data_IF_821897301507
#
_entry.id   IF_821897301507
#
_cell.length_a   1.000
_cell.length_b   1.000
_cell.length_c   1.000
_cell.angle_alpha   90.00
_cell.angle_beta   90.00
_cell.angle_gamma   90.00
#
_symmetry.space_group_name_H-M   'P 1'
#
loop_
_entity.id
_entity.type
_entity.pdbx_description
1 polymer ?
#
# COMPACT_ATOMS: atom_id res chain seq x y z
N UNK A 1 -46.76 -26.17 -29.83
CA UNK A 1 -46.78 -26.71 -28.76
C UNK A 1 -45.55 -26.64 -28.12
N UNK A 2 -44.85 -26.25 -27.18
CA UNK A 2 -44.28 -26.43 -25.88
C UNK A 2 -43.09 -27.06 -26.16
N UNK A 3 -41.53 -27.12 -26.05
CA UNK A 3 -40.80 -27.55 -24.41
C UNK A 3 -40.22 -28.64 -25.00
N UNK A 4 -38.84 -28.75 -24.89
CA UNK A 4 -37.82 -28.33 -23.81
C UNK A 4 -37.83 -30.16 -23.17
N UNK A 5 -36.59 -30.68 -23.83
CA UNK A 5 -35.89 -30.72 -22.57
C UNK A 5 -34.35 -31.16 -23.26
N UNK A 6 -33.92 -30.69 -22.17
CA UNK A 6 -31.76 -30.75 -22.62
C UNK A 6 -31.43 -31.96 -22.06
N UNK A 7 -30.54 -32.57 -22.93
CA UNK A 7 -29.94 -33.36 -21.94
C UNK A 7 -28.86 -33.31 -20.90
N UNK A 8 -28.96 -34.30 -19.55
CA UNK A 8 -28.26 -34.04 -19.01
C UNK A 8 -27.21 -34.29 -19.35
N UNK A 9 -26.14 -34.16 -18.91
CA UNK A 9 -24.77 -33.94 -19.17
C UNK A 9 -24.20 -33.90 -17.12
N UNK A 10 -24.11 -34.91 -16.89
CA UNK A 10 -23.55 -35.15 -15.37
C UNK A 10 -21.56 -34.68 -15.80
N UNK A 11 -21.32 -33.87 -15.38
CA UNK A 11 -20.02 -33.13 -15.40
C UNK A 11 -19.63 -33.09 -13.98
N UNK A 12 -18.72 -34.15 -13.66
CA UNK A 12 -17.79 -34.32 -12.09
C UNK A 12 -17.51 -33.72 -11.76
N UNK A 13 -18.29 -32.76 -10.92
CA UNK A 13 -17.61 -32.17 -9.01
C UNK A 13 -16.59 -33.44 -9.00
N UNK A 14 -15.79 -33.28 -9.12
CA UNK A 14 -14.42 -33.57 -7.84
C UNK A 14 -13.23 -32.45 -8.40
N UNK A 15 -12.41 -32.44 -7.62
CA UNK A 15 -10.58 -31.75 -8.28
C UNK A 15 -10.82 -30.15 -7.93
N UNK A 16 -11.03 -30.04 -7.40
CA UNK A 16 -9.93 -28.90 -6.88
C UNK A 16 -9.93 -28.30 -4.97
N UNK A 17 -9.86 -28.78 -4.39
CA UNK A 17 -9.69 -28.55 -3.06
C UNK A 17 -8.18 -29.55 -2.87
N UNK A 18 -7.04 -29.60 -4.00
CA UNK A 18 -5.89 -29.77 -3.38
C UNK A 18 -4.74 -29.43 -3.58
N UNK A 19 -4.82 -27.83 -3.90
CA UNK A 19 -3.75 -27.07 -3.58
C UNK A 19 -3.11 -26.24 -2.43
N UNK A 20 -3.98 -26.75 -1.56
CA UNK A 20 -3.98 -25.73 -0.27
C UNK A 20 -3.01 -26.91 0.36
N UNK A 21 -2.56 -27.54 0.58
CA UNK A 21 -2.33 -28.98 1.30
C UNK A 21 -0.51 -29.48 0.99
N UNK A 22 -0.14 -28.94 0.39
CA UNK A 22 1.46 -29.23 -0.04
C UNK A 22 2.28 -28.51 0.24
N UNK A 23 2.14 -27.48 1.09
CA UNK A 23 2.59 -26.43 1.77
C UNK A 23 3.13 -26.89 3.90
N UNK A 24 2.36 -27.92 4.21
CA UNK A 24 2.20 -27.92 5.79
C UNK A 24 2.86 -28.94 6.40
N UNK A 25 3.60 -29.35 5.90
CA UNK A 25 4.63 -30.37 6.56
C UNK A 25 6.03 -30.49 6.58
N UNK A 26 6.66 -29.32 6.51
CA UNK A 26 8.03 -29.21 6.81
C UNK A 26 8.49 -28.03 7.70
N UNK A 27 7.28 -28.30 8.65
CA UNK A 27 7.68 -28.02 9.95
C UNK A 27 8.92 -28.54 11.00
N UNK A 28 10.28 -28.69 10.70
CA UNK A 28 10.86 -29.48 11.43
C UNK A 28 11.58 -28.19 11.51
N UNK A 29 12.41 -27.68 12.99
CA UNK A 29 12.83 -26.05 13.44
C UNK A 29 13.99 -26.19 12.59
N UNK A 30 14.42 -25.26 11.60
CA UNK A 30 15.63 -24.44 11.27
C UNK A 30 15.37 -22.88 12.30
N UNK A 31 16.01 -22.45 12.94
CA UNK A 31 15.76 -21.17 13.61
C UNK A 31 16.21 -19.91 11.87
N UNK A 32 14.91 -20.31 11.16
CA UNK A 32 14.83 -19.51 9.79
C UNK A 32 15.35 -18.16 10.09
N UNK A 33 16.68 -17.78 9.41
CA UNK A 33 16.94 -16.47 8.96
C UNK A 33 15.83 -15.75 8.45
N UNK A 34 15.41 -14.21 9.31
CA UNK A 34 14.84 -13.58 9.14
C UNK A 34 14.24 -13.03 7.93
N UNK A 35 13.54 -13.70 6.57
CA UNK A 35 13.93 -12.72 5.21
C UNK A 35 14.09 -11.18 4.95
N UNK A 36 13.49 -10.53 6.11
CA UNK A 36 13.61 -9.33 6.39
C UNK A 36 15.21 -8.98 6.43
N UNK A 37 16.37 -9.87 7.28
CA UNK A 37 17.37 -9.20 6.85
C UNK A 37 18.30 -9.26 6.01
N UNK A 38 17.57 -10.48 4.72
CA UNK A 38 18.23 -10.54 3.76
C UNK A 38 17.48 -9.73 2.91
N UNK A 39 16.44 -8.99 2.76
CA UNK A 39 16.19 -8.13 2.22
C UNK A 39 15.21 -6.85 2.92
N UNK A 40 16.39 -5.70 3.76
CA UNK A 40 15.85 -4.54 4.50
C UNK A 40 14.85 -3.76 3.51
N UNK A 41 14.78 -3.54 2.41
CA UNK A 41 14.37 -2.61 1.68
C UNK A 41 13.04 -3.05 1.05
N UNK A 42 12.59 -4.16 1.30
CA UNK A 42 11.27 -4.85 1.12
C UNK A 42 10.44 -5.25 2.67
N UNK A 43 10.94 -4.95 3.69
CA UNK A 43 10.86 -6.05 5.03
C UNK A 43 9.28 -4.48 4.95
N UNK A 44 8.96 -3.42 4.91
CA UNK A 44 7.84 -2.80 5.21
C UNK A 44 6.53 -3.40 4.51
N UNK A 45 5.38 -3.69 4.93
CA UNK A 45 4.00 -4.18 4.25
C UNK A 45 3.64 -3.03 3.31
N UNK A 46 3.06 -3.26 2.29
CA UNK A 46 2.29 -2.88 1.51
C UNK A 46 0.72 -2.45 2.00
N UNK A 47 0.32 -0.79 2.28
CA UNK A 47 -0.74 -0.60 2.96
C UNK A 47 -1.57 0.06 2.17
N UNK A 48 -2.59 -0.42 1.51
CA UNK A 48 -3.37 0.17 0.54
C UNK A 48 -5.32 0.61 0.76
N UNK A 49 -5.40 2.22 0.87
CA UNK A 49 -6.57 2.59 2.05
C UNK A 49 -7.25 3.53 0.69
N UNK A 50 -8.62 3.50 0.87
CA UNK A 50 -9.71 4.01 0.19
C UNK A 50 -11.26 4.20 1.14
N UNK A 51 -11.86 5.13 0.92
CA UNK A 51 -13.32 5.16 0.83
C UNK A 51 -14.24 3.88 0.51
N UNK A 52 -13.76 3.24 -0.94
CA UNK A 52 -14.21 1.92 -1.33
C UNK A 52 -12.80 1.11 -2.28
N UNK A 53 -12.94 0.09 -1.82
CA UNK A 53 -12.27 -1.08 -2.41
C UNK A 53 -13.21 -2.34 -2.74
N UNK A 54 -12.76 -2.69 -4.28
CA UNK A 54 -13.28 -3.72 -4.95
C UNK A 54 -12.01 -4.57 -5.08
N UNK A 55 -12.25 -5.91 -5.05
CA UNK A 55 -11.42 -6.94 -4.83
C UNK A 55 -11.31 -8.19 -5.49
N UNK A 56 -10.17 -8.80 -6.52
CA UNK A 56 -11.08 -9.83 -7.03
C UNK A 56 -9.72 -10.53 -7.58
N UNK A 57 -9.76 -11.98 -7.57
CA UNK A 57 -8.35 -13.25 -7.77
C UNK A 57 -8.96 -13.09 -9.30
N UNK A 58 -7.60 -13.02 -10.54
CA UNK A 58 -7.58 -13.12 -11.95
C UNK A 58 -6.43 -14.40 -12.51
N UNK A 59 -6.12 -14.99 -12.88
CA UNK A 59 -4.74 -15.89 -13.13
C UNK A 59 -3.85 -15.25 -13.53
N UNK A 60 -3.54 -13.62 -13.53
CA UNK A 60 -2.34 -12.92 -13.42
C UNK A 60 -2.11 -12.50 -12.24
N UNK A 61 -2.84 -12.64 -11.29
CA UNK A 61 -2.92 -11.76 -9.62
C UNK A 61 -4.10 -11.65 -9.34
N UNK A 62 -3.80 -11.01 -7.98
CA UNK A 62 -5.21 -10.46 -7.43
C UNK A 62 -5.12 -8.80 -7.61
N UNK A 63 -6.34 -8.68 -8.08
CA UNK A 63 -6.48 -6.94 -8.39
C UNK A 63 -7.24 -6.40 -7.54
N UNK A 64 -7.16 -4.94 -7.21
CA UNK A 64 -7.48 -4.11 -6.15
C UNK A 64 -7.83 -2.83 -6.70
N UNK A 65 -9.53 -2.42 -6.69
CA UNK A 65 -9.96 -0.85 -7.45
C UNK A 65 -9.92 -0.41 -5.90
N UNK A 66 -9.32 0.96 -6.19
CA UNK A 66 -9.53 2.24 -4.90
C UNK A 66 -10.19 3.63 -5.35
N UNK A 67 -11.12 4.02 -4.61
CA UNK A 67 -11.66 5.38 -4.81
C UNK A 67 -12.14 5.55 -3.51
N UNK A 68 -11.95 7.21 -3.63
CA UNK A 68 -12.54 8.08 -2.64
C UNK A 68 -11.19 8.19 -2.00
N UNK A 69 -10.66 9.23 -2.48
CA UNK A 69 -8.94 9.37 -1.11
C UNK A 69 -8.42 7.88 -1.32
N UNK A 70 -7.88 7.65 -2.75
CA UNK A 70 -7.01 6.08 -2.90
C UNK A 70 -5.53 6.12 -2.17
N UNK A 71 -5.45 5.59 -1.57
CA UNK A 71 -3.48 5.33 -1.37
C UNK A 71 -3.20 4.21 -1.33
N UNK A 72 -1.76 3.90 -1.84
CA UNK A 72 -0.80 2.82 -1.73
C UNK A 72 0.41 3.38 -1.31
N UNK A 73 0.94 2.95 -0.40
CA UNK A 73 2.07 3.57 0.82
C UNK A 73 2.74 2.21 1.02
N UNK A 74 4.42 2.31 0.86
CA UNK A 74 5.25 1.05 1.34
C UNK A 74 6.35 1.88 2.27
N UNK A 75 6.66 2.01 3.89
CA UNK A 75 8.14 2.62 3.88
C UNK A 75 8.13 4.03 3.44
N UNK A 76 7.00 5.26 3.26
CA UNK A 76 7.37 6.10 2.73
C UNK A 76 7.21 6.54 1.46
N UNK A 77 7.07 5.66 0.43
CA UNK A 77 7.27 5.29 -0.67
C UNK A 77 5.49 4.79 -1.10
N UNK A 78 5.26 5.25 -2.02
CA UNK A 78 3.81 4.79 -3.18
C UNK A 78 3.50 6.37 -3.39
N UNK A 79 1.90 6.31 -3.70
CA UNK A 79 1.23 7.55 -3.76
C UNK A 79 0.16 7.61 -3.38
N UNK A 80 -1.02 8.55 -3.58
CA UNK A 80 -2.21 9.05 -2.81
C UNK A 80 -3.04 9.73 -4.31
N UNK A 81 -3.95 9.49 -4.80
CA UNK A 81 -5.33 9.83 -5.83
C UNK A 81 -6.46 9.50 -5.47
N UNK A 82 -7.24 10.00 -6.85
CA UNK A 82 -8.42 10.53 -6.83
C UNK A 82 -9.09 8.88 -6.85
N UNK A 83 -8.59 7.59 -7.32
CA UNK A 83 -8.30 6.43 -7.85
C UNK A 83 -7.08 5.72 -8.22
N UNK A 84 -7.00 4.24 -7.41
CA UNK A 84 -5.88 2.96 -7.60
C UNK A 84 -6.49 2.24 -8.74
N UNK A 85 -5.82 2.01 -9.28
CA UNK A 85 -6.22 0.20 -9.82
C UNK A 85 -4.50 -0.41 -9.40
N UNK A 86 -4.71 -1.51 -8.85
CA UNK A 86 -3.26 -2.42 -8.24
C UNK A 86 -3.51 -3.40 -8.68
N UNK A 87 -2.20 -4.20 -9.16
CA UNK A 87 -2.16 -5.45 -9.64
C UNK A 87 -1.25 -5.80 -8.66
N UNK A 88 -1.57 -7.30 -7.84
CA UNK A 88 -0.72 -7.90 -6.31
C UNK A 88 -0.13 -9.04 -7.26
N UNK A 89 1.51 -9.06 -7.31
CA UNK A 89 1.86 -10.90 -7.94
C UNK A 89 2.38 -10.93 -6.80
N UNK A 90 2.32 -12.67 -7.05
CA UNK A 90 3.95 -13.16 -6.19
C UNK A 90 4.64 -14.29 -6.59
N UNK A 91 5.70 -13.62 -6.37
CA UNK A 91 7.09 -13.91 -7.20
C UNK A 91 7.96 -15.02 -5.96
N UNK A 92 8.63 -15.98 -6.14
CA UNK A 92 9.33 -16.68 -5.01
C UNK A 92 11.06 -15.74 -5.86
N UNK A 93 11.28 -15.77 -4.28
CA UNK A 93 13.21 -14.91 -4.43
C UNK A 93 13.60 -15.82 -3.37
N UNK A 94 14.70 -16.10 -3.88
CA UNK A 94 15.56 -17.01 -2.84
C UNK A 94 14.69 -18.19 -2.34
N UNK A 95 14.45 -18.28 -0.93
CA UNK A 95 13.63 -19.16 0.01
C UNK A 95 12.06 -18.49 0.17
N UNK A 96 11.77 -16.98 -0.06
CA UNK A 96 11.13 -15.84 0.48
C UNK A 96 9.92 -16.13 -0.79
N UNK A 97 8.83 -15.71 -0.35
CA UNK A 97 7.86 -14.96 -1.25
C UNK A 97 7.93 -13.34 -1.16
N UNK A 98 8.12 -13.14 -2.30
CA UNK A 98 8.18 -11.57 -3.04
C UNK A 98 6.96 -11.33 -3.21
N UNK A 99 5.75 -10.26 -2.77
CA UNK A 99 5.01 -9.20 -2.93
C UNK A 99 4.82 -8.47 -4.00
N UNK A 100 4.62 -8.24 -5.34
CA UNK A 100 4.78 -6.95 -6.31
C UNK A 100 3.91 -6.74 -6.46
N UNK A 101 3.32 -5.23 -6.06
CA UNK A 101 2.34 -4.45 -6.33
C UNK A 101 2.56 -3.30 -7.64
N UNK A 102 1.79 -4.10 -8.78
CA UNK A 102 2.18 -2.53 -10.00
C UNK A 102 0.64 -1.72 -9.36
N UNK A 103 0.68 -0.54 -9.88
CA UNK A 103 0.43 0.72 -8.97
C UNK A 103 0.09 1.69 -10.89
N UNK A 104 -1.06 1.84 -10.50
CA UNK A 104 -1.84 3.03 -11.77
C UNK A 104 -3.00 3.66 -11.39
N UNK A 105 -2.84 4.86 -11.33
CA UNK A 105 -3.45 5.97 -10.47
C UNK A 105 -3.95 7.03 -11.46
N UNK A 106 -5.33 7.66 -11.47
CA UNK A 106 -6.28 8.77 -12.17
C UNK A 106 -6.44 9.78 -10.72
N UNK A 107 -6.40 11.05 -11.03
CA UNK A 107 -6.64 11.89 -10.18
C UNK A 107 -6.27 12.47 -8.95
N UNK A 108 -5.65 13.83 -8.98
CA UNK A 108 -4.71 14.52 -7.97
C UNK A 108 -4.04 13.84 -7.06
N UNK A 109 -3.02 12.92 -8.33
CA UNK A 109 -2.18 11.41 -7.90
C UNK A 109 -0.86 12.49 -7.43
N UNK A 110 -0.36 12.26 -6.13
CA UNK A 110 0.81 12.68 -5.21
C UNK A 110 1.50 11.71 -4.93
N UNK A 111 3.00 12.36 -4.90
CA UNK A 111 3.40 11.14 -4.24
C UNK A 111 3.73 11.12 -2.29
N UNK A 112 3.73 10.64 -1.13
CA UNK A 112 3.39 10.63 0.00
C UNK A 112 4.02 11.55 0.99
N UNK A 113 5.54 11.87 0.38
CA UNK A 113 6.64 12.91 1.14
C UNK A 113 6.87 13.92 -0.11
N UNK A 114 6.01 14.17 -0.92
CA UNK A 114 6.46 15.35 -1.93
C UNK A 114 5.35 16.50 -1.97
N UNK A 115 6.05 17.64 -1.62
CA UNK A 115 5.94 18.89 -2.03
C UNK A 115 5.59 19.59 -3.30
N UNK A 116 4.89 18.18 -4.74
CA UNK A 116 4.99 18.81 -5.43
C UNK A 116 3.66 19.02 -6.27
N UNK A 117 3.02 19.55 -6.95
CA UNK A 117 1.95 19.64 -7.73
C UNK A 117 1.17 18.46 -8.19
N UNK A 118 -0.13 18.12 -7.74
CA UNK A 118 -0.58 16.86 -8.47
C UNK A 118 -0.89 16.41 -9.69
N UNK A 119 -0.56 15.36 -10.45
CA UNK A 119 -0.88 15.33 -11.69
C UNK A 119 -2.01 14.63 -12.00
N UNK A 120 -2.18 14.72 -12.94
CA UNK A 120 -3.81 14.01 -13.64
C UNK A 120 -3.65 12.10 -13.29
N UNK A 121 -2.10 11.54 -13.41
CA UNK A 121 -1.85 10.21 -13.87
C UNK A 121 -0.62 9.95 -13.13
N UNK A 122 -0.39 8.84 -12.80
CA UNK A 122 0.98 7.95 -12.27
C UNK A 122 0.68 6.43 -12.78
N UNK A 123 2.12 6.16 -12.52
CA UNK A 123 2.44 4.81 -12.12
C UNK A 123 3.75 4.18 -11.36
N UNK A 124 3.51 3.22 -10.59
CA UNK A 124 4.76 3.06 -9.24
C UNK A 124 4.57 1.42 -9.36
N UNK A 125 5.76 0.94 -8.76
CA UNK A 125 5.94 -0.73 -7.68
C UNK A 125 6.08 -0.69 -7.21
N UNK A 126 5.59 -1.39 -5.97
CA UNK A 126 6.09 -1.84 -4.58
C UNK A 126 6.22 -3.34 -4.49
N UNK A 127 7.30 -3.45 -3.73
CA UNK A 127 7.89 -4.73 -3.32
C UNK A 127 8.15 -5.30 -1.86
N UNK A 128 7.01 -6.40 -1.52
CA UNK A 128 7.30 -6.34 -0.09
C UNK A 128 7.72 -7.95 0.27
N UNK A 129 8.01 -8.50 1.30
CA UNK A 129 8.81 -9.45 2.10
C UNK A 129 7.25 -9.95 2.67
N UNK A 130 6.43 -9.04 3.21
CA UNK A 130 5.73 -8.66 3.99
C UNK A 130 4.08 -9.19 3.44
N UNK A 131 3.39 -8.62 3.28
CA UNK A 131 2.06 -8.57 3.60
C UNK A 131 1.31 -7.49 2.33
N UNK A 132 0.28 -7.63 1.79
CA UNK A 132 -0.48 -6.51 1.59
C UNK A 132 -1.76 -5.86 2.05
N UNK A 133 -1.72 -5.34 2.99
CA UNK A 133 -2.77 -4.87 3.54
C UNK A 133 -3.84 -3.92 2.67
N UNK A 134 -5.43 -4.65 2.52
CA UNK A 134 -6.24 -3.93 2.15
C UNK A 134 -7.32 -3.42 3.17
N UNK A 135 -7.43 -2.06 3.06
CA UNK A 135 -8.61 -1.21 3.89
C UNK A 135 -10.05 -2.12 4.44
N UNK A 136 -10.10 -2.38 5.33
CA UNK A 136 -11.30 -2.68 5.46
C UNK A 136 -13.06 -2.86 4.97
N UNK A 137 -13.35 -2.01 4.10
CA UNK A 137 -14.33 -1.50 3.35
C UNK A 137 -13.74 -1.94 2.37
N UNK A 138 -13.73 -3.56 2.12
CA UNK A 138 -13.47 -3.78 0.87
C UNK A 138 -14.52 -5.12 0.17
N UNK A 139 -15.32 -4.75 -1.11
CA UNK A 139 -16.28 -5.41 -1.72
C UNK A 139 -15.20 -6.64 -2.17
N UNK A 140 -15.35 -7.89 -2.31
CA UNK A 140 -14.63 -9.32 -2.94
C UNK A 140 -15.84 -9.44 -4.18
N UNK A 141 -15.17 -9.68 -5.18
CA UNK A 141 -16.04 -9.94 -6.47
C UNK A 141 -15.24 -11.33 -7.25
N UNK A 142 -15.86 -12.04 -7.73
CA UNK A 142 -15.52 -13.27 -8.17
C UNK A 142 -14.80 -13.31 -9.93
N UNK A 143 -15.12 -12.15 -10.48
CA UNK A 143 -14.71 -11.47 -11.54
C UNK A 143 -14.37 -10.36 -11.41
N UNK A 144 -13.34 -9.36 -12.71
CA UNK A 144 -13.48 -8.57 -13.03
C UNK A 144 -15.21 -6.97 -12.89
N UNK A 145 -14.84 -6.28 -12.30
CA UNK A 145 -16.02 -5.52 -12.28
C UNK A 145 -15.82 -4.80 -13.75
N UNK A 146 -17.18 -4.75 -14.32
CA UNK A 146 -17.32 -4.27 -15.41
C UNK A 146 -17.59 -2.61 -15.80
N UNK A 147 -17.35 -2.01 -17.00
CA UNK A 147 -17.61 -0.95 -16.97
C UNK A 147 -17.01 0.12 -16.02
N UNK A 148 -15.55 -0.17 -15.44
CA UNK A 148 -14.83 0.19 -14.98
C UNK A 148 -13.34 0.84 -16.43
N UNK A 149 -13.18 2.54 -16.60
CA UNK A 149 -12.61 2.62 -17.63
C UNK A 149 -11.54 2.68 -17.43
N UNK A 150 -10.89 3.00 -16.28
CA UNK A 150 -9.60 3.40 -14.76
C UNK A 150 -9.05 1.38 -15.12
N UNK A 151 -9.48 0.44 -15.04
CA UNK A 151 -9.15 -0.69 -15.46
C UNK A 151 -8.35 -1.29 -17.29
N UNK A 152 -9.65 -0.23 -17.79
CA UNK A 152 -8.84 -0.61 -19.27
C UNK A 152 -7.63 0.34 -19.66
N UNK A 153 -7.61 1.80 -18.78
CA UNK A 153 -6.66 2.20 -18.74
C UNK A 153 -5.19 2.01 -18.15
N UNK A 154 -5.52 1.04 -17.00
CA UNK A 154 -4.34 0.36 -16.30
C UNK A 154 -3.50 -0.02 -17.38
N UNK A 155 -4.23 -0.71 -18.71
CA UNK A 155 -3.00 -1.49 -19.42
C UNK A 155 -1.77 -2.28 -18.76
N UNK A 156 -1.92 -3.20 -17.26
CA UNK A 156 -1.13 -3.31 -16.84
C UNK A 156 -0.46 -4.67 -17.91
N UNK A 157 0.71 -4.79 -17.94
CA UNK A 157 1.46 -5.98 -19.23
C UNK A 157 1.02 -7.53 -18.58
N UNK A 158 0.43 -8.89 -19.32
CA UNK A 158 -0.29 -9.82 -18.85
C UNK A 158 1.17 -10.48 -17.82
N UNK A 159 2.12 -10.40 -18.27
CA UNK A 159 3.01 -11.11 -17.27
C UNK A 159 3.93 -9.70 -16.50
N UNK A 160 3.58 -10.10 -15.07
CA UNK A 160 4.65 -9.28 -14.29
C UNK A 160 6.10 -8.65 -14.43
N UNK A 161 6.74 -8.17 -14.80
CA UNK A 161 8.57 -7.70 -14.65
C UNK A 161 8.68 -8.69 -13.24
N UNK A 162 9.69 -9.47 -13.38
CA UNK A 162 10.83 -10.16 -12.72
C UNK A 162 10.98 -8.98 -11.78
N UNK A 163 11.11 -9.48 -10.52
CA UNK A 163 11.75 -9.02 -9.28
C UNK A 163 13.15 -9.24 -9.36
N UNK A 164 13.64 -7.87 -9.83
CA UNK A 164 14.92 -7.88 -10.07
C UNK A 164 15.98 -8.11 -8.45
N UNK A 165 16.69 -9.10 -8.22
CA UNK A 165 17.65 -9.12 -7.22
C UNK A 165 17.79 -7.54 -6.50
N UNK A 166 17.70 -7.32 -5.53
CA UNK A 166 18.06 -5.96 -4.77
C UNK A 166 19.77 -5.57 -5.00
N UNK A 167 20.02 -4.65 -5.71
CA UNK A 167 21.09 -4.13 -6.08
C UNK A 167 21.54 -3.65 -4.79
N UNK A 168 22.75 -4.63 -4.23
CA UNK A 168 23.41 -4.50 -3.43
C UNK A 168 24.16 -2.87 -3.85
N UNK A 169 24.17 -1.36 -3.19
CA UNK A 169 24.27 -0.44 -3.56
C UNK A 169 26.30 -0.30 -2.96
N UNK A 170 26.84 -0.51 -4.26
CA UNK A 170 28.48 -0.95 -3.92
C UNK A 170 28.85 0.35 -4.10
N UNK A 171 29.15 0.26 -2.11
CA UNK A 171 29.77 1.51 -1.38
C UNK A 171 31.15 1.55 -1.85
N UNK A 172 32.48 0.62 -2.53
CA UNK A 172 33.27 0.25 -3.13
C UNK A 172 33.73 1.81 -4.40
N UNK A 173 33.24 2.85 -4.09
CA UNK A 173 33.90 3.74 -4.98
C UNK A 173 34.44 4.93 -4.07
N UNK A 174 34.71 4.83 -3.14
CA UNK A 174 35.52 6.25 -2.45
C UNK A 174 36.86 6.32 -1.84
N UNK A 175 37.21 4.99 -1.38
CA UNK A 175 38.06 4.29 -0.44
C UNK A 175 39.45 4.22 -1.09
N UNK A 176 40.05 5.02 -2.16
CA UNK A 176 41.39 5.28 -2.38
C UNK A 176 41.62 6.29 -3.00
N UNK A 177 42.12 7.47 -1.68
CA UNK A 177 42.48 9.10 -2.25
C UNK A 177 43.97 8.28 -1.05
N UNK A 178 45.40 8.32 -2.03
CA UNK A 178 46.18 7.66 -1.46
C UNK A 178 47.20 8.93 -1.19
N UNK A 179 47.22 9.06 0.37
CA UNK A 179 48.70 10.60 1.22
C UNK A 179 49.61 10.60 0.82
N UNK A 180 49.82 11.23 -0.32
CA UNK A 180 50.66 11.56 -0.90
C UNK A 180 51.00 12.89 -0.19
N UNK A 181 52.50 12.69 0.83
CA UNK A 181 53.28 13.96 1.23
C UNK A 181 53.72 15.14 0.02
N UNK A 182 53.16 16.49 0.63
CA UNK A 182 53.92 17.03 0.04
C UNK A 182 53.87 18.66 1.57
N UNK A 183 55.51 18.51 1.38
CA UNK A 183 56.43 19.78 2.50
C UNK A 183 56.54 21.15 2.93
N UNK A 184 56.31 21.94 4.15
CA UNK A 184 57.23 22.68 3.80
C UNK A 184 56.20 24.04 3.24
N UNK A 185 56.22 25.64 3.16
CA UNK A 185 57.25 26.20 4.12
C UNK A 185 56.30 27.30 5.19
N UNK A 186 56.93 27.41 6.39
CA UNK A 186 57.07 29.23 7.24
C UNK A 186 56.48 30.13 6.70
N UNK A 187 55.74 31.44 7.47
CA UNK A 187 56.11 31.51 8.75
C UNK A 187 55.54 32.38 9.20
N UNK A 188 55.55 32.75 10.50
CA UNK A 188 54.29 33.97 11.41
C UNK A 188 55.00 35.54 11.30
N UNK A 189 53.91 36.25 11.90
CA UNK A 189 53.62 36.69 12.56
C UNK A 189 52.35 37.48 12.67
N UNK A 190 51.30 37.18 14.55
CA UNK A 190 50.76 37.68 15.60
C UNK A 190 50.57 39.66 15.09
N UNK A 191 49.15 39.22 15.84
CA UNK A 191 48.57 40.61 17.15
C UNK A 191 48.02 41.77 16.17
N UNK A 192 47.23 42.41 17.04
CA UNK A 192 46.79 42.28 18.17
C UNK A 192 45.17 42.36 18.80
N UNK A 193 44.95 41.83 19.95
CA UNK A 193 44.06 42.09 20.56
C UNK A 193 43.23 43.07 20.98
N UNK A 194 41.30 43.64 20.74
CA UNK A 194 40.78 44.47 21.43
C UNK A 194 39.40 44.62 20.91
N UNK A 195 37.99 44.20 21.34
CA UNK A 195 37.94 44.54 22.74
C UNK A 195 36.61 43.66 23.27
N UNK A 196 36.49 42.93 24.56
CA UNK A 196 35.66 43.31 25.63
C UNK A 196 34.27 44.01 25.57
N UNK A 197 33.12 43.55 25.40
CA UNK A 197 31.83 43.24 25.87
C UNK A 197 30.49 42.58 25.60
N UNK A 198 29.58 42.26 26.25
CA UNK A 198 29.08 42.62 27.51
C UNK A 198 28.47 41.14 28.11
N UNK A 199 28.08 41.14 29.00
CA UNK A 199 26.79 39.89 29.55
C UNK A 199 25.88 40.08 29.28
N UNK A 200 24.10 39.72 29.81
CA UNK A 200 23.98 38.58 29.76
C UNK A 200 22.51 38.49 29.22
N UNK A 201 21.85 37.30 29.03
CA UNK A 201 20.40 37.56 29.12
C UNK A 201 20.00 35.98 29.69
N UNK A 202 19.67 35.42 30.67
CA UNK A 202 19.30 34.80 31.66
C UNK A 202 18.22 34.33 31.53
N UNK A 203 17.78 33.52 30.43
CA UNK A 203 16.02 33.21 29.74
C UNK A 203 15.70 31.60 30.92
N UNK A 204 15.47 32.07 31.98
CA UNK A 204 14.71 31.47 33.54
C UNK A 204 13.42 30.85 32.35
N UNK A 205 13.40 29.77 31.93
CA UNK A 205 11.59 29.26 31.16
C UNK A 205 11.33 27.82 33.03
N UNK A 206 10.40 28.28 33.34
CA UNK A 206 9.27 27.77 34.57
C UNK A 206 9.32 26.70 33.73
N UNK A 207 9.67 25.08 34.43
CA UNK A 207 8.61 24.06 33.69
C UNK A 207 7.51 24.25 34.74
N UNK A 208 6.51 24.08 33.68
CA UNK A 208 5.04 24.36 33.97
C UNK A 208 4.50 22.28 33.84
N UNK A 209 4.32 22.19 35.21
CA UNK A 209 3.79 20.79 35.48
C UNK A 209 2.74 20.41 35.32
N UNK A 210 2.27 19.50 34.33
CA UNK A 210 1.22 18.99 33.80
C UNK A 210 0.43 18.50 34.35
N UNK A 211 -0.73 19.64 33.99
CA UNK A 211 -2.26 18.71 34.61
C UNK A 211 -2.71 17.71 34.40
N UNK A 212 -3.20 16.83 35.92
CA UNK A 212 -3.81 15.62 35.90
C UNK A 212 -4.85 15.70 35.19
N UNK A 213 -5.42 14.88 34.32
CA UNK A 213 -6.65 14.16 33.36
C UNK A 213 -7.72 14.14 34.51
N UNK A 214 -9.35 14.63 34.83
CA UNK A 214 -9.92 14.77 35.45
C UNK A 214 -10.92 13.52 34.36
N UNK A 215 -10.97 12.49 35.76
CA UNK A 215 -11.91 11.30 35.56
C UNK A 215 -13.19 11.63 35.01
N UNK A 216 -14.25 10.43 34.79
CA UNK A 216 -15.35 10.31 34.02
C UNK A 216 -16.31 11.25 34.32
N UNK A 217 -16.96 11.18 33.01
CA UNK A 217 -18.59 11.13 32.56
C UNK A 217 -19.41 9.96 31.81
N UNK A 218 -19.96 9.07 32.52
CA UNK A 218 -20.22 7.83 32.05
C UNK A 218 -21.41 8.07 31.44
N UNK A 219 -21.58 8.43 30.43
CA UNK A 219 -22.88 9.46 29.77
C UNK A 219 -23.60 7.81 29.27
N UNK A 220 -24.49 7.41 30.00
CA UNK A 220 -25.35 6.05 29.50
C UNK A 220 -26.40 6.68 28.51
N UNK A 221 -26.64 6.71 27.50
CA UNK A 221 -27.65 6.71 26.21
C UNK A 221 -28.32 5.35 26.00
N UNK A 222 -28.94 5.29 26.14
CA UNK A 222 -30.18 4.11 26.23
C UNK A 222 -30.62 3.97 24.40
N UNK A 223 -31.28 2.71 23.93
CA UNK A 223 -31.24 2.54 22.53
C UNK A 223 -32.70 3.22 22.05
N UNK A 224 -32.99 4.12 21.25
CA UNK A 224 -33.69 5.16 20.49
C UNK A 224 -34.51 4.44 19.52
N UNK A 225 -35.18 3.12 19.82
CA UNK A 225 -36.41 2.74 19.45
C UNK A 225 -37.30 3.66 18.27
N UNK A 226 -37.42 4.25 17.27
CA UNK A 226 -38.48 4.37 16.28
C UNK A 226 -38.27 4.34 14.70
N UNK A 227 -39.02 4.03 14.06
CA UNK A 227 -40.02 3.79 14.07
C UNK A 227 -40.07 3.29 12.25
N UNK A 228 -41.48 2.51 12.38
CA UNK A 228 -42.43 2.23 11.00
C UNK A 228 -42.50 2.73 10.64
N UNK A 229 -42.16 3.22 8.87
CA UNK A 229 -42.83 4.03 7.78
C UNK A 229 -43.43 3.06 6.43
N UNK A 230 -44.48 3.22 5.98
CA UNK A 230 -45.28 2.38 5.19
C UNK A 230 -45.25 3.17 3.84
N UNK A 231 -44.72 1.84 2.71
CA UNK A 231 -45.53 1.96 1.33
C UNK A 231 -45.60 3.40 0.69
N UNK A 232 -44.63 3.49 -0.68
CA UNK A 232 -45.40 4.12 -1.49
C UNK A 232 -46.14 3.02 -2.36
N UNK A 233 -46.85 4.00 -3.88
CA UNK A 233 -48.12 3.38 -3.75
C UNK A 233 -47.49 2.16 -5.38
N UNK A 234 -47.95 1.33 -5.75
CA UNK A 234 -48.50 0.79 -6.95
C UNK A 234 -48.84 1.55 -7.93
N UNK A 235 -48.02 1.63 -9.24
CA UNK A 235 -48.69 2.75 -10.41
C UNK A 235 -48.98 1.72 -11.89
N UNK A 236 -49.87 1.29 -12.28
CA UNK A 236 -50.80 0.49 -13.34
C UNK A 236 -50.64 1.46 -14.21
N UNK A 237 -49.79 0.77 -15.76
CA UNK A 237 -50.28 1.49 -16.74
C UNK A 237 -49.90 0.29 -17.86
N UNK A 238 -51.00 -0.50 -18.40
CA UNK A 238 -52.29 0.05 -19.13
C UNK A 238 -51.69 -0.56 -20.37
N UNK A 239 -51.94 -1.39 -21.30
CA UNK A 239 -51.91 -1.61 -22.74
C UNK A 239 -52.12 -0.96 -23.32
N UNK A 240 -52.00 -0.41 -24.86
CA UNK A 240 -52.71 -0.56 -26.02
C UNK A 240 -52.00 -1.04 -27.01
N UNK A 241 -52.44 -1.97 -27.70
CA UNK A 241 -52.35 -2.78 -29.12
C UNK A 241 -52.46 -1.40 -30.00
N UNK A 242 -51.70 -1.00 -31.36
CA UNK A 242 -52.44 -1.30 -32.76
C UNK A 242 -51.20 -1.96 -33.78
#
# INVERSE_FOLDING_TARGET
>A
MREHDQPRRHMRFRVWFGFILAASLRGLAVAADDPRQAHPGLAEPIDLKASTAIVWDAPDGRWVVLSGAASAVQGGRGMTAGGLVVRITQQALDESTVYQAELYAEGEVRAPTADAPPRKQGRAVLQTVRDVRVSPNLKRLEAPPEGLDILARAGFPAQAPAVAAPRARSLARWSTRPAGRSARRRRRPRGPSIHRSSRPRRSSRRPTTPRPPRPAATRKSGPRRTAAGPRPPSRTTRTRRR
#
